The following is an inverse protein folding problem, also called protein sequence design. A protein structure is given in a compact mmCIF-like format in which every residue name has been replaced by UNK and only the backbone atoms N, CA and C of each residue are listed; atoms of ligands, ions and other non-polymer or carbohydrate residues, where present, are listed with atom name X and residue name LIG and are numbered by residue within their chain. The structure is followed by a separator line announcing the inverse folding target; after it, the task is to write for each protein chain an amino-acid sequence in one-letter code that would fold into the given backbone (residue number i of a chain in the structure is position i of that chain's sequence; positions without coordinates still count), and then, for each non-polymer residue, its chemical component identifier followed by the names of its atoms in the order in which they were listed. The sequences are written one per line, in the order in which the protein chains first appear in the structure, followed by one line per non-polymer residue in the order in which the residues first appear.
data_IF_338737225432
#
_entry.id   IF_338737225432
#
_cell.length_a   1.000
_cell.length_b   1.000
_cell.length_c   1.000
_cell.angle_alpha   90.00
_cell.angle_beta   90.00
_cell.angle_gamma   90.00
#
_symmetry.space_group_name_H-M   'P 1'
#
loop_
_entity.id
_entity.type
_entity.pdbx_description
1 polymer ?
#
# COMPACT_ATOMS: atom_id res chain seq x y z
N UNK A 1 62.90 -11.65 33.61
CA UNK A 1 62.99 -12.72 32.67
C UNK A 1 61.31 -13.80 32.70
N UNK A 2 60.39 -13.50 31.88
CA UNK A 2 60.42 -14.01 30.71
C UNK A 2 59.64 -13.60 29.51
N UNK A 3 59.72 -13.07 28.98
CA UNK A 3 58.62 -12.92 27.43
C UNK A 3 58.37 -13.62 26.83
N UNK A 4 57.29 -14.39 26.78
CA UNK A 4 56.49 -15.27 25.66
C UNK A 4 56.46 -14.67 24.87
N UNK A 5 57.27 -14.93 23.65
CA UNK A 5 56.98 -14.78 22.31
C UNK A 5 55.70 -15.58 21.68
N UNK A 6 54.23 -15.38 21.22
CA UNK A 6 53.34 -15.69 20.78
C UNK A 6 53.91 -16.05 19.19
N UNK A 7 54.44 -17.11 18.60
CA UNK A 7 54.32 -17.80 17.11
C UNK A 7 52.95 -17.84 16.50
N UNK A 8 52.58 -17.08 15.11
CA UNK A 8 51.36 -17.14 14.57
C UNK A 8 51.88 -18.55 13.88
N UNK A 9 50.42 -19.50 13.41
CA UNK A 9 50.59 -20.24 12.34
C UNK A 9 51.09 -19.73 11.04
N UNK A 10 52.14 -20.14 10.12
CA UNK A 10 52.97 -19.84 9.02
C UNK A 10 51.59 -20.12 7.72
N UNK A 11 50.24 -20.38 7.93
CA UNK A 11 49.58 -20.64 6.96
C UNK A 11 48.85 -18.88 6.67
N UNK A 12 48.94 -18.39 7.47
CA UNK A 12 48.04 -16.34 7.21
C UNK A 12 49.31 -16.33 6.57
N UNK A 13 50.46 -15.88 6.83
CA UNK A 13 51.31 -15.44 6.00
C UNK A 13 51.05 -15.78 4.42
N UNK A 14 51.08 -16.80 4.40
CA UNK A 14 50.93 -16.80 2.64
C UNK A 14 49.63 -16.28 2.18
N UNK A 15 48.68 -15.95 2.90
CA UNK A 15 47.31 -15.38 2.11
C UNK A 15 47.46 -13.86 2.45
N UNK A 16 48.41 -13.24 3.31
CA UNK A 16 48.47 -12.00 3.62
C UNK A 16 49.18 -11.37 1.99
N UNK A 17 50.15 -12.11 1.66
CA UNK A 17 50.95 -11.87 0.95
C UNK A 17 50.06 -12.04 -0.78
N UNK A 18 49.59 -12.61 -1.35
CA UNK A 18 48.41 -12.87 -2.03
C UNK A 18 47.46 -11.56 -2.22
N UNK A 19 47.17 -10.80 -1.04
CA UNK A 19 46.16 -10.37 -0.81
C UNK A 19 46.47 -8.38 -1.18
N UNK A 20 47.88 -8.40 -1.03
CA UNK A 20 49.17 -7.51 -1.20
C UNK A 20 49.02 -6.90 -3.12
N UNK A 21 49.32 -8.48 -3.60
CA UNK A 21 49.75 -8.65 -5.23
C UNK A 21 48.80 -7.96 -6.02
N UNK A 22 47.76 -8.45 -5.46
CA UNK A 22 46.11 -8.10 -6.14
C UNK A 22 45.75 -6.67 -5.89
N UNK A 23 46.52 -5.38 -5.43
CA UNK A 23 45.34 -4.25 -5.94
C UNK A 23 46.11 -3.73 -6.76
N UNK A 24 44.89 -3.38 -7.80
CA UNK A 24 45.40 -2.18 -8.94
C UNK A 24 46.35 -1.11 -8.51
N UNK A 25 47.13 -0.83 -8.82
CA UNK A 25 48.20 0.20 -9.00
C UNK A 25 47.67 1.56 -9.16
N UNK A 26 47.24 2.45 -8.12
CA UNK A 26 46.96 3.91 -7.59
C UNK A 26 47.95 4.28 -8.50
N UNK A 27 47.77 4.98 -9.81
CA UNK A 27 48.56 5.73 -10.91
C UNK A 27 48.52 7.30 -9.47
N UNK A 28 49.93 7.47 -9.05
CA UNK A 28 49.92 8.97 -8.65
C UNK A 28 50.05 9.80 -9.84
N UNK A 29 48.55 10.59 -9.62
CA UNK A 29 48.70 11.82 -10.75
C UNK A 29 49.67 12.74 -10.48
N UNK A 30 49.84 13.41 -10.70
CA UNK A 30 51.11 14.50 -11.58
C UNK A 30 50.47 15.89 -10.67
N UNK A 31 51.22 16.42 -9.66
CA UNK A 31 50.70 17.65 -8.63
C UNK A 31 51.10 18.94 -9.70
N UNK A 32 50.26 18.82 -10.73
CA UNK A 32 50.09 20.17 -11.61
C UNK A 32 48.53 20.22 -11.84
N UNK A 33 47.54 19.98 -11.18
CA UNK A 33 46.04 20.27 -11.55
C UNK A 33 45.13 20.95 -10.53
N UNK A 34 44.95 22.03 -11.16
CA UNK A 34 44.30 23.30 -10.86
C UNK A 34 43.17 22.87 -9.91
N UNK A 35 43.19 24.15 -8.46
CA UNK A 35 42.15 24.16 -7.31
C UNK A 35 40.76 24.25 -7.99
N UNK A 36 39.94 22.91 -8.18
CA UNK A 36 38.64 22.70 -9.19
C UNK A 36 37.77 23.02 -7.21
N UNK A 37 36.92 24.08 -7.12
CA UNK A 37 36.26 24.05 -5.74
C UNK A 37 35.49 22.74 -6.02
N UNK A 38 35.44 22.22 -4.76
CA UNK A 38 34.26 20.61 -4.43
C UNK A 38 32.88 21.19 -4.75
N UNK A 39 32.36 20.82 -5.96
CA UNK A 39 31.00 21.47 -6.09
C UNK A 39 30.23 20.76 -4.47
N UNK A 40 29.49 21.74 -4.76
CA UNK A 40 28.76 22.10 -3.29
C UNK A 40 27.78 20.63 -3.00
N UNK A 41 27.85 19.54 -1.99
CA UNK A 41 27.51 18.36 -1.70
C UNK A 41 25.62 19.11 -1.88
N UNK A 42 25.18 18.77 -3.19
CA UNK A 42 23.60 19.05 -2.94
C UNK A 42 22.55 18.70 -1.80
N UNK A 43 22.47 20.17 -1.20
CA UNK A 43 21.35 20.29 -0.52
C UNK A 43 20.28 18.83 -0.50
N UNK A 44 19.96 18.12 0.69
CA UNK A 44 19.02 17.43 0.29
C UNK A 44 17.79 18.05 -0.10
N UNK A 45 17.42 17.48 -1.34
CA UNK A 45 16.81 17.42 -2.70
C UNK A 45 14.73 16.97 -1.84
N UNK A 46 14.31 18.34 -1.28
CA UNK A 46 13.57 18.35 -0.31
C UNK A 46 12.24 17.95 -1.53
N UNK A 47 12.01 16.72 -1.37
CA UNK A 47 11.05 16.03 -2.89
C UNK A 47 9.62 16.39 -1.68
N UNK A 48 9.00 17.31 -2.80
CA UNK A 48 7.63 18.27 -2.29
C UNK A 48 6.71 17.00 -2.11
N UNK A 49 6.03 17.25 -0.65
CA UNK A 49 4.62 16.86 -0.17
C UNK A 49 4.14 16.03 -1.79
N UNK A 50 3.66 14.87 -1.50
CA UNK A 50 2.76 14.22 -2.81
C UNK A 50 1.85 15.53 -3.25
N UNK A 51 1.27 15.42 -4.88
CA UNK A 51 -0.01 16.25 -5.15
C UNK A 51 -1.04 15.53 -4.68
N UNK A 52 -2.01 16.81 -4.80
CA UNK A 52 -3.60 15.69 -4.58
C UNK A 52 -3.92 14.82 -5.24
N UNK A 53 -3.37 15.04 -6.04
CA UNK A 53 -4.10 14.27 -7.74
C UNK A 53 -3.27 12.82 -8.13
N UNK A 54 -1.89 13.11 -7.03
CA UNK A 54 -0.81 11.77 -7.32
C UNK A 54 -1.67 10.47 -6.29
N UNK A 55 -1.85 11.38 -4.86
CA UNK A 55 -2.89 11.14 -3.70
C UNK A 55 -4.19 10.09 -4.26
N UNK A 56 -4.89 10.70 -4.84
CA UNK A 56 -5.42 10.36 -5.68
C UNK A 56 -5.72 9.68 -6.27
N UNK A 57 -4.74 8.86 -7.21
CA UNK A 57 -4.27 8.35 -8.23
C UNK A 57 -4.07 7.03 -7.70
N UNK A 58 -2.99 7.05 -6.20
CA UNK A 58 -2.36 6.24 -5.55
C UNK A 58 -3.42 5.30 -4.65
N UNK A 59 -4.43 6.04 -4.47
CA UNK A 59 -5.71 5.28 -3.67
C UNK A 59 -6.77 4.33 -4.71
N UNK A 60 -6.95 5.06 -5.70
CA UNK A 60 -7.44 4.20 -6.66
C UNK A 60 -6.99 3.21 -7.38
N UNK A 61 -5.59 3.11 -7.98
CA UNK A 61 -4.93 2.00 -7.98
C UNK A 61 -4.49 1.40 -6.72
N UNK A 62 -4.14 1.62 -5.49
CA UNK A 62 -4.46 0.72 -4.78
C UNK A 62 -5.64 -0.24 -4.48
N UNK A 63 -6.96 0.36 -4.41
CA UNK A 63 -8.60 -0.31 -4.34
C UNK A 63 -8.40 -1.32 -5.71
N UNK A 64 -8.04 -0.67 -6.93
CA UNK A 64 -8.23 -1.70 -8.35
C UNK A 64 -7.46 -2.32 -8.11
N UNK A 65 -6.34 -2.39 -7.31
CA UNK A 65 -5.22 -3.80 -7.43
C UNK A 65 -6.02 -4.74 -6.55
N UNK A 66 -6.58 -4.57 -5.82
CA UNK A 66 -7.39 -5.12 -4.27
C UNK A 66 -8.06 -5.73 -5.25
N UNK A 67 -9.07 -4.61 -5.98
CA UNK A 67 -10.25 -5.83 -7.06
C UNK A 67 -9.66 -6.91 -7.87
N UNK A 68 -8.73 -6.62 -8.69
CA UNK A 68 -8.20 -7.19 -9.79
C UNK A 68 -7.85 -8.53 -9.04
N UNK A 69 -7.26 -8.57 -7.77
CA UNK A 69 -6.71 -9.72 -6.73
C UNK A 69 -8.13 -10.43 -6.39
N UNK A 70 -8.80 -9.78 -5.97
CA UNK A 70 -9.72 -10.93 -5.63
C UNK A 70 -11.00 -10.98 -6.33
N UNK A 71 -11.42 -10.77 -7.44
CA UNK A 71 -11.46 -11.22 -8.96
C UNK A 71 -10.98 -12.57 -9.40
N UNK A 72 -9.70 -12.30 -9.24
CA UNK A 72 -8.55 -13.71 -9.74
C UNK A 72 -8.80 -14.85 -8.65
N UNK A 73 -8.85 -14.33 -7.41
CA UNK A 73 -9.38 -15.37 -6.28
C UNK A 73 -10.33 -16.08 -6.27
N UNK A 74 -11.68 -15.14 -6.88
CA UNK A 74 -13.39 -15.97 -6.94
C UNK A 74 -12.78 -16.53 -8.56
N UNK A 75 -11.63 -17.18 -9.38
CA UNK A 75 -12.38 -17.26 -10.53
C UNK A 75 -12.72 -16.55 -12.05
N UNK A 76 -13.16 -15.03 -11.55
CA UNK A 76 -13.85 -14.44 -12.31
C UNK A 76 -13.49 -13.86 -13.29
N UNK A 77 -14.06 -13.78 -14.21
CA UNK A 77 -13.39 -13.44 -15.62
C UNK A 77 -14.50 -11.91 -15.81
N UNK A 78 -13.27 -10.56 -15.73
CA UNK A 78 -14.50 -9.44 -16.36
C UNK A 78 -13.79 -9.21 -17.55
N UNK A 79 -14.57 -7.95 -18.33
CA UNK A 79 -14.40 -7.30 -19.52
C UNK A 79 -13.07 -6.62 -19.34
N UNK A 80 -11.88 -7.04 -19.67
CA UNK A 80 -10.63 -6.14 -19.70
C UNK A 80 -10.67 -4.61 -19.61
N UNK A 81 -11.75 -4.36 -20.54
CA UNK A 81 -12.17 -2.93 -20.82
C UNK A 81 -12.81 -2.09 -19.76
N UNK A 82 -13.52 -2.63 -18.98
CA UNK A 82 -14.55 -2.50 -18.00
C UNK A 82 -13.36 -2.60 -16.91
N UNK A 83 -12.59 -2.62 -16.55
CA UNK A 83 -11.46 -2.74 -15.78
C UNK A 83 -10.19 -1.36 -16.02
N UNK A 84 -9.97 -0.99 -17.25
CA UNK A 84 -9.16 -0.20 -17.93
C UNK A 84 -9.88 1.10 -18.04
N UNK A 85 -11.32 1.11 -17.80
CA UNK A 85 -11.54 2.56 -17.73
C UNK A 85 -11.62 2.96 -16.41
N UNK A 86 -11.22 2.30 -15.70
CA UNK A 86 -10.81 2.70 -14.62
C UNK A 86 -9.74 2.82 -14.10
N UNK A 87 -8.75 2.66 -14.49
CA UNK A 87 -7.24 2.73 -14.38
C UNK A 87 -6.78 1.26 -13.36
N UNK A 88 -7.71 0.49 -13.40
CA UNK A 88 -7.44 -0.62 -12.77
C UNK A 88 -6.62 -1.75 -13.93
N UNK A 89 -5.70 -1.82 -13.94
CA UNK A 89 -4.76 -3.02 -14.48
C UNK A 89 -4.11 -2.38 -15.90
N UNK A 90 -4.05 -1.15 -15.67
CA UNK A 90 -2.88 -0.89 -17.16
C UNK A 90 -1.54 0.42 -16.88
N UNK A 91 -0.94 0.13 -16.70
CA UNK A 91 0.08 -0.58 -17.70
C UNK A 91 1.79 -0.70 -17.55
N UNK A 92 3.17 -1.09 -17.95
CA UNK A 92 4.11 -0.99 -17.61
C UNK A 92 4.75 0.40 -17.95
N UNK A 93 5.02 1.41 -17.46
CA UNK A 93 5.65 2.13 -18.06
C UNK A 93 6.18 3.23 -16.95
N UNK A 94 7.66 3.73 -16.80
CA UNK A 94 8.45 4.82 -16.35
C UNK A 94 8.79 5.11 -14.82
N UNK A 95 9.73 5.72 -14.06
CA UNK A 95 10.78 5.08 -13.05
C UNK A 95 10.33 5.73 -11.83
N UNK A 96 8.52 6.16 -11.44
CA UNK A 96 8.08 6.52 -10.32
C UNK A 96 7.35 5.07 -10.16
N UNK A 97 7.62 3.81 -10.42
CA UNK A 97 7.16 2.26 -10.44
C UNK A 97 7.79 1.37 -9.14
N UNK A 98 8.88 2.10 -8.69
CA UNK A 98 9.64 1.66 -7.83
C UNK A 98 8.82 2.07 -6.41
N UNK A 99 8.41 3.43 -6.37
CA UNK A 99 7.39 3.93 -5.44
C UNK A 99 6.21 3.08 -5.38
N UNK A 100 5.42 3.94 -6.29
CA UNK A 100 3.85 2.90 -6.80
C UNK A 100 4.22 1.30 -6.18
N UNK A 101 5.27 0.42 -6.55
CA UNK A 101 5.49 -0.96 -6.44
C UNK A 101 5.50 -0.88 -4.77
N UNK A 102 6.34 -0.03 -3.92
CA UNK A 102 6.74 -0.26 -2.81
C UNK A 102 5.71 -0.10 -1.69
N UNK A 103 4.64 1.16 -2.59
CA UNK A 103 3.21 1.35 -1.79
C UNK A 103 2.26 0.34 -1.77
N UNK A 104 1.85 -0.33 -3.36
CA UNK A 104 1.41 -1.67 -3.66
C UNK A 104 1.86 -2.75 -2.71
N UNK A 105 3.04 -3.22 -2.18
CA UNK A 105 3.36 -4.44 -1.41
C UNK A 105 2.96 -3.97 -0.31
N UNK A 106 2.96 -2.90 0.40
CA UNK A 106 3.18 -2.67 1.58
C UNK A 106 1.50 -2.77 1.86
N UNK A 107 0.77 -2.29 0.98
CA UNK A 107 -0.92 -2.24 1.24
C UNK A 107 -1.20 -3.84 1.09
N UNK A 108 -0.56 -4.50 0.13
CA UNK A 108 -1.03 -6.00 -0.27
C UNK A 108 -0.41 -6.95 1.29
N UNK A 109 0.37 -6.68 2.01
CA UNK A 109 0.68 -6.66 2.91
C UNK A 109 -0.30 -7.40 3.97
N UNK A 110 -0.54 -5.54 3.96
CA UNK A 110 -2.12 -5.67 5.19
C UNK A 110 -3.01 -6.15 4.91
N UNK A 111 -3.15 -5.83 3.59
CA UNK A 111 -4.70 -6.57 2.92
C UNK A 111 -5.01 -8.02 3.06
N UNK A 112 -3.45 -8.42 2.35
CA UNK A 112 -3.72 -9.89 2.78
C UNK A 112 -3.51 -10.86 3.89
N UNK A 113 -3.08 -10.28 5.22
CA UNK A 113 -3.32 -10.06 6.77
C UNK A 113 -4.30 -10.20 6.90
N UNK A 114 -5.23 -8.81 6.69
CA UNK A 114 -6.53 -8.47 6.72
C UNK A 114 -7.59 -9.59 6.01
N UNK A 115 -7.29 -10.62 5.24
CA UNK A 115 -7.94 -11.14 4.16
C UNK A 115 -8.36 -12.38 5.32
N UNK A 116 -7.28 -12.90 6.08
CA UNK A 116 -7.02 -14.12 6.64
C UNK A 116 -8.20 -14.08 8.22
N UNK A 117 -8.34 -13.19 8.14
CA UNK A 117 -9.12 -12.51 9.91
C UNK A 117 -10.51 -13.00 9.68
N UNK A 118 -11.22 -13.91 10.68
CA UNK A 118 -12.63 -13.68 10.69
C UNK A 118 -13.85 -12.12 10.26
N UNK A 119 -13.00 -11.08 10.81
CA UNK A 119 -13.50 -10.20 10.68
C UNK A 119 -14.02 -8.94 9.00
N UNK A 120 -12.88 -10.10 8.48
CA UNK A 120 -13.30 -10.29 6.59
C UNK A 120 -14.48 -10.99 6.37
N UNK A 121 -14.68 -12.20 7.19
CA UNK A 121 -16.30 -12.93 6.79
C UNK A 121 -17.20 -11.69 7.07
N UNK A 122 -16.94 -11.14 8.06
CA UNK A 122 -18.09 -10.11 8.25
C UNK A 122 -18.39 -9.10 7.57
N UNK A 123 -17.25 -8.90 6.75
CA UNK A 123 -17.53 -7.72 6.15
C UNK A 123 -17.60 -7.89 4.75
N UNK A 124 -17.65 -8.94 4.71
CA UNK A 124 -18.56 -10.24 3.18
C UNK A 124 -19.72 -10.45 3.66
N UNK A 125 -20.53 -10.56 4.88
CA UNK A 125 -21.73 -10.72 4.99
C UNK A 125 -22.09 -9.12 4.98
N UNK A 126 -21.88 -8.38 5.81
CA UNK A 126 -22.07 -6.95 5.45
C UNK A 126 -22.64 -6.46 3.76
N UNK A 127 -21.20 -6.69 3.05
CA UNK A 127 -21.63 -6.25 1.61
C UNK A 127 -22.40 -7.62 1.32
N UNK A 128 -23.00 -8.67 1.56
CA UNK A 128 -23.67 -9.34 1.14
C UNK A 128 -25.00 -8.91 1.16
N UNK A 129 -25.31 -7.94 2.53
CA UNK A 129 -26.62 -7.64 3.16
C UNK A 129 -26.97 -6.53 2.00
N UNK A 130 -26.34 -5.99 1.25
CA UNK A 130 -26.64 -4.42 0.48
C UNK A 130 -27.61 -4.83 -0.41
N UNK A 131 -28.96 -4.12 -0.81
CA UNK A 131 -30.00 -4.04 -2.15
C UNK A 131 -29.05 -3.57 -3.03
N UNK A 132 -28.08 -3.72 -4.05
CA UNK A 132 -27.71 -3.15 -4.80
C UNK A 132 -28.32 -2.76 -5.96
N UNK A 133 -29.33 -3.20 -6.15
CA UNK A 133 -30.91 -2.46 -7.19
C UNK A 133 -31.58 -1.78 -6.46
N UNK A 134 -31.84 -1.51 -5.35
CA UNK A 134 -32.67 -0.62 -4.92
C UNK A 134 -32.06 0.72 -4.10
N UNK A 135 -30.39 0.52 -3.41
CA UNK A 135 -29.29 1.19 -2.86
C UNK A 135 -28.94 2.73 -3.80
N UNK A 136 -29.32 3.55 -2.85
CA UNK A 136 -28.45 5.38 -3.80
C UNK A 136 -27.67 5.43 -3.32
N UNK A 137 -26.59 6.16 -4.43
CA UNK A 137 -25.39 6.40 -3.67
C UNK A 137 -25.11 7.07 -2.35
N UNK A 138 -26.59 8.05 -2.04
CA UNK A 138 -26.16 8.53 -0.59
C UNK A 138 -26.68 7.64 0.19
N UNK A 139 -26.99 6.32 0.11
CA UNK A 139 -27.44 5.51 1.49
C UNK A 139 -26.22 4.78 1.15
N UNK A 140 -25.34 3.99 0.20
CA UNK A 140 -23.85 3.25 0.13
C UNK A 140 -22.96 4.37 1.13
N UNK A 141 -22.98 5.52 0.64
CA UNK A 141 -21.76 6.98 0.74
C UNK A 141 -22.69 6.87 2.90
N UNK A 142 -23.58 7.04 2.83
CA UNK A 142 -23.83 6.80 4.79
C UNK A 142 -23.35 5.39 5.53
N UNK A 143 -23.26 4.29 4.43
CA UNK A 143 -22.94 3.05 5.08
C UNK A 143 -21.03 2.85 5.18
N UNK A 144 -20.55 3.74 4.08
CA UNK A 144 -19.26 3.89 4.16
C UNK A 144 -18.33 5.23 5.47
N UNK A 145 -19.63 5.92 5.16
CA UNK A 145 -19.02 6.99 6.43
C UNK A 145 -19.43 5.97 7.74
N UNK A 146 -20.25 5.12 7.60
CA UNK A 146 -20.52 4.42 9.40
C UNK A 146 -18.84 3.64 9.19
N UNK A 147 -18.04 3.08 8.92
CA UNK A 147 -16.82 2.66 8.97
C UNK A 147 -16.11 3.65 9.29
N UNK A 148 -16.34 4.68 9.80
CA UNK A 148 -15.13 5.65 10.32
C UNK A 148 -16.08 6.13 11.38
N UNK A 149 -16.48 5.76 12.38
CA UNK A 149 -17.22 6.32 12.89
C UNK A 149 -16.64 6.37 14.28
N UNK A 150 -16.71 7.21 15.04
CA UNK A 150 -15.57 7.68 16.10
C UNK A 150 -14.70 7.42 16.27
N UNK A 151 -13.74 6.96 15.99
CA UNK A 151 -11.91 7.40 16.34
C UNK A 151 -11.83 7.70 15.05
N UNK A 152 -12.34 8.28 13.68
CA UNK A 152 -12.01 8.41 12.50
C UNK A 152 -11.14 7.60 11.14
N UNK A 153 -10.53 8.25 10.62
CA UNK A 153 -9.93 7.29 9.21
C UNK A 153 -8.65 6.88 10.41
N UNK A 154 -8.67 5.09 10.15
CA UNK A 154 -7.28 4.35 10.08
C UNK A 154 -6.72 3.52 9.01
N UNK A 155 -5.72 2.93 8.58
CA UNK A 155 -5.03 2.11 7.36
C UNK A 155 -5.96 0.96 7.70
N UNK A 156 -6.62 0.81 8.96
CA UNK A 156 -6.98 -0.50 9.57
C UNK A 156 -9.04 -0.28 8.78
N UNK A 157 -9.43 0.89 8.63
CA UNK A 157 -10.47 0.80 8.05
C UNK A 157 -10.37 1.28 6.61
N UNK A 158 -9.30 1.73 6.06
CA UNK A 158 -9.40 1.98 4.53
C UNK A 158 -9.69 0.15 3.79
N UNK A 159 -8.64 -0.38 4.41
CA UNK A 159 -8.44 -1.40 3.76
C UNK A 159 -9.97 -2.28 4.06
N UNK A 160 -10.55 -2.42 5.44
CA UNK A 160 -11.94 -2.94 5.96
C UNK A 160 -13.47 -1.97 4.29
N UNK A 161 -12.87 -1.18 4.26
CA UNK A 161 -13.66 -0.02 3.49
C UNK A 161 -12.95 -1.00 1.94
N UNK A 162 -12.10 -1.09 1.50
CA UNK A 162 -11.52 -1.55 0.33
C UNK A 162 -12.24 -3.32 0.10
N UNK A 163 -11.94 -3.51 1.20
CA UNK A 163 -12.60 -5.14 0.56
C UNK A 163 -13.94 -4.83 1.11
N UNK A 164 -15.02 -4.32 1.57
CA UNK A 164 -16.49 -4.09 1.35
C UNK A 164 -16.74 -3.03 0.10
N UNK A 165 -16.44 -2.32 -0.18
CA UNK A 165 -16.43 -1.86 -1.87
C UNK A 165 -16.09 -3.24 -3.06
N UNK A 166 -15.36 -3.52 -2.81
CA UNK A 166 -14.75 -4.70 -3.69
C UNK A 166 -15.38 -5.76 -3.64
N UNK A 167 -16.51 -6.32 -2.31
CA UNK A 167 -17.05 -7.30 -2.21
C UNK A 167 -18.27 -7.11 -2.96
N UNK A 168 -18.90 -6.04 -2.36
CA UNK A 168 -20.33 -5.36 -3.48
C UNK A 168 -20.45 -4.93 -4.66
N UNK A 169 -18.87 -4.66 -5.29
CA UNK A 169 -18.52 -4.38 -6.58
C UNK A 169 -18.95 -5.81 -7.20
N UNK A 170 -17.84 -6.82 -6.72
CA UNK A 170 -18.07 -8.51 -7.40
C UNK A 170 -19.29 -8.85 -7.22
N UNK A 171 -20.63 -8.93 -5.96
CA UNK A 171 -21.45 -9.29 -5.72
C UNK A 171 -22.52 -8.35 -7.16
N UNK A 172 -22.23 -7.10 -7.54
CA UNK A 172 -22.96 -6.27 -8.42
C UNK A 172 -22.92 -6.79 -9.83
N UNK A 173 -21.81 -7.17 -10.68
CA UNK A 173 -21.22 -8.17 -11.62
C UNK A 173 -21.96 -9.02 -11.66
N UNK A 174 -22.17 -9.92 -10.63
CA UNK A 174 -23.42 -10.62 -10.93
C UNK A 174 -24.86 -10.29 -11.78
N UNK A 175 -25.18 -9.36 -11.27
CA UNK A 175 -26.05 -8.73 -11.71
C UNK A 175 -26.32 -7.84 -12.77
N UNK A 176 -25.07 -7.99 -13.71
CA UNK A 176 -24.96 -6.97 -14.92
C UNK A 176 -23.79 -5.93 -14.88
N UNK A 177 -22.93 -5.76 -15.43
CA UNK A 177 -21.82 -5.15 -15.83
C UNK A 177 -21.96 -3.19 -15.39
N UNK A 178 -23.12 -3.38 -15.62
CA UNK A 178 -23.77 -1.47 -15.37
C UNK A 178 -23.77 -1.45 -13.88
N UNK A 179 -24.24 -2.25 -13.45
CA UNK A 179 -24.14 -2.22 -11.80
C UNK A 179 -22.94 -2.41 -11.21
N UNK A 180 -21.68 -3.56 -11.48
CA UNK A 180 -20.56 -3.12 -11.56
C UNK A 180 -19.35 -1.86 -11.71
N UNK A 181 -19.87 -1.40 -12.65
CA UNK A 181 -19.66 -0.25 -12.73
C UNK A 181 -19.46 0.97 -11.61
N UNK A 182 -21.22 0.88 -11.66
CA UNK A 182 -21.78 2.48 -10.87
C UNK A 182 -21.34 1.99 -9.63
N UNK A 183 -20.95 0.91 -8.83
CA UNK A 183 -20.10 0.39 -7.62
C UNK A 183 -18.61 1.11 -7.73
N UNK A 184 -18.19 0.54 -8.51
CA UNK A 184 -16.56 1.07 -8.84
C UNK A 184 -16.71 2.44 -8.54
N UNK A 185 -17.32 3.15 -9.35
CA UNK A 185 -17.21 4.88 -9.80
C UNK A 185 -17.69 5.30 -8.41
N UNK A 186 -18.51 4.89 -7.39
CA UNK A 186 -19.28 5.48 -6.00
C UNK A 186 -18.00 4.92 -5.41
N UNK A 187 -17.19 3.85 -5.79
CA UNK A 187 -16.32 3.40 -4.05
C UNK A 187 -14.99 4.42 -4.44
N UNK A 188 -14.50 4.65 -5.49
CA UNK A 188 -13.84 5.82 -6.01
C UNK A 188 -13.42 6.89 -6.10
N UNK A 189 -15.05 7.97 -5.60
CA UNK A 189 -15.88 9.05 -5.73
C UNK A 189 -15.18 8.92 -4.11
N UNK A 190 -15.95 8.35 -3.15
CA UNK A 190 -16.23 8.07 -1.77
C UNK A 190 -14.20 7.92 -1.20
N UNK A 191 -13.49 7.16 -1.93
CA UNK A 191 -12.13 7.10 -1.95
C UNK A 191 -11.25 7.88 -1.73
N UNK A 192 -11.65 9.49 -2.87
CA UNK A 192 -11.08 10.18 -3.45
C UNK A 192 -11.53 11.43 -2.57
N UNK A 193 -12.72 11.35 -1.90
CA UNK A 193 -13.36 12.62 -1.45
C UNK A 193 -12.55 12.90 0.32
N UNK A 194 -12.75 10.97 0.58
CA UNK A 194 -12.59 10.85 2.20
C UNK A 194 -11.68 10.23 2.61
N UNK A 195 -11.25 9.14 1.98
CA UNK A 195 -9.64 8.65 2.23
C UNK A 195 -8.34 9.47 1.79
N UNK A 196 -8.65 9.60 0.73
CA UNK A 196 -7.49 10.35 0.20
C UNK A 196 -7.30 11.61 0.70
N UNK A 197 -8.19 12.98 1.41
CA UNK A 197 -8.66 13.86 1.94
C UNK A 197 -7.61 13.83 3.10
N UNK A 198 -7.96 12.50 3.75
CA UNK A 198 -7.56 11.98 5.52
C UNK A 198 -5.85 11.94 4.90
N UNK A 199 -5.54 11.23 4.31
CA UNK A 199 -3.97 10.72 3.67
C UNK A 199 -3.65 11.67 3.47
N UNK A 200 -3.90 12.60 2.60
CA UNK A 200 -3.18 14.01 2.50
C UNK A 200 -2.33 14.66 3.77
N UNK A 201 -3.59 14.99 4.67
CA UNK A 201 -3.12 15.32 5.60
C UNK A 201 -2.45 14.64 6.47
N UNK A 202 -2.27 13.24 6.39
CA UNK A 202 -1.47 12.28 7.06
C UNK A 202 -0.19 12.05 6.37
N UNK A 203 0.13 12.92 5.53
CA UNK A 203 1.94 13.16 4.52
C UNK A 203 1.94 11.86 3.59
N UNK A 204 0.38 11.60 3.21
CA UNK A 204 0.77 11.25 2.05
C UNK A 204 0.69 9.47 1.69
N UNK A 205 0.23 8.12 1.11
CA UNK A 205 0.17 7.25 1.28
C UNK A 205 1.09 5.96 1.88
N UNK A 206 2.58 6.95 1.24
CA UNK A 206 3.70 5.76 1.83
C UNK A 206 3.80 6.41 3.45
N UNK A 207 3.52 7.46 4.05
CA UNK A 207 3.49 7.57 5.56
C UNK A 207 2.48 6.62 6.00
N UNK A 208 1.29 6.42 5.66
CA UNK A 208 0.19 6.14 6.50
C UNK A 208 0.48 4.53 6.16
N UNK A 209 1.24 4.10 5.28
CA UNK A 209 1.37 2.33 5.19
C UNK A 209 2.58 1.88 6.28
N UNK A 210 3.45 3.13 5.81
CA UNK A 210 4.63 3.00 6.55
C UNK A 210 4.60 2.70 7.71
N UNK A 211 3.78 3.39 8.73
CA UNK A 211 3.30 3.66 10.02
C UNK A 211 2.83 2.35 10.32
N UNK A 212 1.83 2.10 9.26
CA UNK A 212 0.45 1.01 10.08
C UNK A 212 2.11 -0.59 9.72
N UNK A 213 2.82 -0.73 9.16
CA UNK A 213 3.68 -1.77 9.73
C UNK A 213 4.64 -1.76 10.81
N UNK A 214 4.91 -0.58 11.20
CA UNK A 214 5.98 -0.63 12.62
C UNK A 214 4.86 -0.52 13.39
N UNK A 215 3.63 -0.46 13.45
CA UNK A 215 3.10 -0.66 14.27
C UNK A 215 2.37 -2.32 14.67
N UNK A 216 3.26 -3.40 14.57
CA UNK A 216 3.55 -4.23 14.91
C UNK A 216 3.35 -4.18 16.61
N UNK A 217 2.29 -5.25 16.89
CA UNK A 217 1.95 -6.77 16.25
C UNK A 217 0.22 -7.17 16.48
N UNK A 218 -0.02 -6.95 15.78
CA UNK A 218 -1.63 -7.61 15.65
C UNK A 218 -2.78 -6.90 16.19
N UNK A 219 -2.56 -7.04 17.35
CA UNK A 219 -4.17 -6.76 18.45
C UNK A 219 -4.97 -5.77 18.21
N UNK A 220 -4.25 -4.62 17.71
CA UNK A 220 -5.02 -3.30 17.48
C UNK A 220 -5.98 -2.93 15.59
N UNK A 221 -4.94 -4.12 15.07
CA UNK A 221 -6.04 -4.24 14.11
C UNK A 221 -7.34 -4.96 13.93
N UNK A 222 -7.55 -5.67 14.96
CA UNK A 222 -8.95 -6.68 14.97
C UNK A 222 -9.38 -5.91 15.62
N UNK A 223 -9.43 -5.22 17.06
CA UNK A 223 -10.21 -4.30 17.47
C UNK A 223 -10.75 -3.03 16.81
N UNK A 224 -10.14 -2.30 16.11
CA UNK A 224 -10.68 -1.58 14.97
C UNK A 224 -11.79 -1.82 14.21
N UNK A 225 -11.41 -3.35 13.54
CA UNK A 225 -12.12 -3.74 12.51
C UNK A 225 -13.38 -4.32 13.24
N UNK A 226 -13.76 -4.78 14.03
CA UNK A 226 -14.40 -5.79 15.11
C UNK A 226 -15.59 -4.76 15.71
N UNK A 227 -14.98 -3.42 16.14
CA UNK A 227 -15.30 -2.22 16.93
C UNK A 227 -16.87 -1.69 15.34
N UNK A 228 -15.87 -1.28 14.49
CA UNK A 228 -16.85 -0.69 13.23
C UNK A 228 -17.74 -2.00 12.32
N UNK A 229 -17.32 -2.93 12.49
CA UNK A 229 -18.48 -3.98 12.10
C UNK A 229 -19.50 -3.76 13.12
N UNK A 230 -19.18 -4.28 14.34
CA UNK A 230 -20.39 -4.23 15.27
C UNK A 230 -21.27 -2.66 15.42
N UNK A 231 -20.57 -1.39 14.75
CA UNK A 231 -21.33 -0.33 14.88
C UNK A 231 -22.10 -0.52 13.41
N UNK A 232 -21.65 -0.69 12.63
CA UNK A 232 -22.69 -0.88 11.20
C UNK A 232 -23.42 -1.82 11.40
N UNK A 233 -23.01 -3.27 11.54
CA UNK A 233 -24.03 -4.39 12.19
C UNK A 233 -25.29 -3.93 12.91
N UNK A 234 -24.84 -3.07 14.44
CA UNK A 234 -25.94 -2.51 14.98
C UNK A 234 -26.76 -1.53 14.47
N UNK A 235 -26.32 -0.89 13.35
CA UNK A 235 -27.11 0.64 12.64
C UNK A 235 -28.09 -0.23 11.63
N UNK A 236 -28.10 -1.04 10.96
CA UNK A 236 -28.12 -1.79 9.49
C UNK A 236 -29.27 -2.21 10.09
N UNK A 237 -29.51 -3.00 11.52
CA UNK A 237 -30.28 -4.08 11.91
C UNK A 237 -31.63 -3.38 12.58
N UNK A 238 -31.75 -2.21 12.54
CA UNK A 238 -32.52 -1.47 13.39
C UNK A 238 -32.42 -0.34 12.79
#
# INVERSE_FOLDING_TARGET
MTTMAIELPKSENTRLRRLSESLPKLKVNDPTAECGVPDENPSPEIVPPPSREEIVEEGKELFGSLLCNELEKKGISTPQEVLSDFGICTTPYDDHHNFARSLGREFRMIADDFAKTKEREKVQAMANGISIRQVTYEKFRSILTGLFSDEGVTITRIVVLFFFCADVAIRALKEGVKLFRQFITWSMQFIAEKVCSWVQENGGWEAVLHTSLNYLRKAILYLGAAFVIFVVCKKTLF
#
